data_IF_759961224664
#
_entry.id   IF_759961224664
#
_cell.length_a   1.000
_cell.length_b   1.000
_cell.length_c   1.000
_cell.angle_alpha   90.00
_cell.angle_beta   90.00
_cell.angle_gamma   90.00
#
_symmetry.space_group_name_H-M   'P 1'
#
loop_
_entity.id
_entity.type
_entity.pdbx_description
1 polymer ?
#
# COMPACT_ATOMS: atom_id res chain seq x y z
N UNK A 1 12.52 -6.99 -7.22
CA UNK A 1 12.40 -6.97 -5.73
C UNK A 1 10.89 -7.77 -6.04
N UNK A 2 10.68 -8.54 -5.01
CA UNK A 2 9.48 -9.14 -4.42
C UNK A 2 9.53 -8.44 -2.97
N UNK A 3 8.08 -7.62 -2.72
CA UNK A 3 8.02 -7.31 -1.80
C UNK A 3 6.41 -7.85 -1.37
N UNK A 4 6.52 -8.48 -0.09
CA UNK A 4 5.59 -9.06 0.24
C UNK A 4 5.80 -8.59 1.89
N UNK A 5 4.88 -8.18 2.84
CA UNK A 5 5.09 -7.61 3.96
C UNK A 5 3.59 -7.71 4.33
N UNK A 6 3.74 -7.98 6.16
CA UNK A 6 2.33 -8.25 6.65
C UNK A 6 1.64 -9.32 5.80
N UNK A 7 0.05 -8.89 5.98
CA UNK A 7 -0.94 -9.91 4.64
C UNK A 7 -1.09 -8.99 3.66
N UNK A 8 -0.76 -7.95 3.39
CA UNK A 8 -1.78 -7.01 2.44
C UNK A 8 -0.45 -6.22 1.70
N UNK A 9 0.12 -6.18 1.76
CA UNK A 9 1.05 -5.05 1.47
C UNK A 9 2.40 -6.01 0.54
N UNK A 10 1.82 -6.11 -1.09
CA UNK A 10 2.75 -6.57 -2.04
C UNK A 10 1.72 -6.60 -3.56
N UNK A 11 2.38 -7.16 -4.70
CA UNK A 11 1.76 -6.94 -5.35
C UNK A 11 0.89 -8.08 -6.12
N UNK A 12 -0.32 -8.24 -6.15
CA UNK A 12 -0.84 -9.53 -6.47
C UNK A 12 -0.53 -10.13 -5.35
N UNK A 13 -0.69 -9.86 -4.05
CA UNK A 13 -0.46 -10.35 -2.50
C UNK A 13 -1.81 -9.74 -1.86
N UNK A 14 -2.56 -10.11 -1.45
CA UNK A 14 -3.62 -10.10 -0.20
C UNK A 14 -4.24 -10.97 0.83
N UNK A 15 -4.62 -10.27 1.75
CA UNK A 15 -5.21 -11.23 3.04
C UNK A 15 -6.69 -12.07 2.71
N UNK A 16 -7.07 -12.85 3.34
CA UNK A 16 -8.41 -13.58 3.36
C UNK A 16 -9.20 -12.89 3.95
N UNK A 17 -10.40 -12.60 3.61
CA UNK A 17 -11.52 -12.30 4.44
C UNK A 17 -12.03 -11.98 5.87
N UNK A 18 -11.84 -11.08 6.27
CA UNK A 18 -11.92 -11.14 7.74
C UNK A 18 -10.53 -11.42 8.61
N UNK A 19 -9.26 -11.37 7.86
CA UNK A 19 -7.96 -10.93 8.57
C UNK A 19 -7.40 -9.93 8.80
N UNK A 20 -6.92 -9.65 9.64
CA UNK A 20 -6.71 -8.45 10.90
C UNK A 20 -5.32 -8.27 10.22
N UNK A 21 -5.05 -7.14 9.69
CA UNK A 21 -3.56 -6.68 9.53
C UNK A 21 -2.68 -6.60 10.63
N UNK A 22 -1.28 -6.86 9.79
CA UNK A 22 -0.57 -7.09 11.24
C UNK A 22 0.11 -6.08 11.70
N UNK A 23 -0.02 -5.26 10.95
CA UNK A 23 0.39 -3.54 12.09
C UNK A 23 -0.04 -2.93 11.04
N UNK A 24 -0.19 -1.37 11.13
CA UNK A 24 -0.57 -0.16 10.60
C UNK A 24 -0.04 0.18 9.13
N UNK A 25 1.05 -0.09 8.76
CA UNK A 25 1.55 -0.32 7.68
C UNK A 25 0.36 -0.69 6.76
N UNK A 26 0.19 -2.53 7.18
CA UNK A 26 -0.40 -3.40 6.66
C UNK A 26 -1.86 -2.93 6.84
N UNK A 27 -2.36 -2.25 7.41
CA UNK A 27 -3.73 -1.81 7.41
C UNK A 27 -4.05 -0.68 6.27
N UNK A 28 -2.92 0.09 6.11
CA UNK A 28 -2.99 0.99 5.42
C UNK A 28 -3.00 0.31 3.56
N UNK A 29 -2.32 -0.76 3.55
CA UNK A 29 -2.42 -1.92 2.69
C UNK A 29 -3.63 -2.36 2.23
N UNK A 30 -4.11 -3.12 3.61
CA UNK A 30 -5.56 -3.76 3.20
C UNK A 30 -6.34 -2.68 3.15
N UNK A 31 -6.68 -1.12 3.04
CA UNK A 31 -7.39 -0.37 2.47
C UNK A 31 -7.09 -0.04 0.90
N UNK A 32 -5.95 -0.07 0.95
CA UNK A 32 -5.83 0.27 -0.77
C UNK A 32 -6.37 -0.96 -1.71
N UNK A 33 -5.86 -2.20 -1.25
CA UNK A 33 -6.86 -2.94 -2.02
C UNK A 33 -8.20 -3.07 -2.03
N UNK A 34 -8.67 -3.24 -1.00
CA UNK A 34 -10.01 -2.46 -1.11
C UNK A 34 -10.40 -1.71 -1.77
N UNK A 35 -9.96 -0.55 -1.59
CA UNK A 35 -9.99 0.66 -2.73
C UNK A 35 -10.06 0.11 -4.46
N UNK A 36 -8.85 -0.52 -4.61
CA UNK A 36 -8.78 -1.02 -5.87
C UNK A 36 -9.68 -2.35 -6.61
N UNK A 37 -9.75 -3.03 -5.43
CA UNK A 37 -11.15 -3.66 -5.88
C UNK A 37 -12.46 -2.90 -6.29
N UNK A 38 -12.88 -1.85 -5.14
CA UNK A 38 -13.97 -0.74 -5.56
C UNK A 38 -13.82 0.03 -6.69
N UNK A 39 -12.90 0.01 -7.38
CA UNK A 39 -12.67 0.57 -8.29
C UNK A 39 -12.40 -0.26 -9.87
N UNK A 40 -12.97 -1.31 -9.84
CA UNK A 40 -13.02 -2.40 -10.95
C UNK A 40 -11.29 -2.64 -10.98
N UNK A 41 -10.42 -3.43 -10.26
CA UNK A 41 -9.25 -3.57 -10.29
C UNK A 41 -8.36 -2.51 -11.05
N UNK A 42 -8.56 -1.21 -10.99
CA UNK A 42 -7.71 -0.19 -11.44
C UNK A 42 -6.64 0.33 -10.70
N UNK A 43 -5.40 -0.37 -10.69
CA UNK A 43 -3.99 -0.20 -9.94
C UNK A 43 -3.56 1.29 -10.74
N UNK A 44 -4.25 2.34 -11.41
CA UNK A 44 -4.06 3.66 -11.83
C UNK A 44 -4.79 4.61 -11.21
N UNK A 45 -5.69 4.18 -10.03
CA UNK A 45 -6.78 5.10 -9.34
C UNK A 45 -5.84 5.86 -8.69
N UNK A 46 -5.78 7.39 -9.32
CA UNK A 46 -5.27 8.38 -8.47
C UNK A 46 -5.86 8.46 -7.27
N UNK A 47 -6.87 8.43 -6.78
CA UNK A 47 -7.86 8.20 -5.53
C UNK A 47 -7.32 7.34 -4.49
N UNK A 48 -7.50 6.16 -4.69
CA UNK A 48 -6.74 4.76 -4.26
C UNK A 48 -5.07 5.32 -3.84
N UNK A 49 -4.25 5.83 -4.70
CA UNK A 49 -3.26 6.09 -4.98
C UNK A 49 -2.80 7.45 -3.78
N UNK A 50 -3.60 8.14 -3.73
CA UNK A 50 -3.20 9.58 -3.29
C UNK A 50 -3.14 8.98 -1.61
N UNK A 51 -4.90 8.61 -1.29
CA UNK A 51 -5.23 7.98 -0.24
C UNK A 51 -3.93 6.99 0.20
N UNK A 52 -3.70 6.13 -0.61
CA UNK A 52 -2.47 5.03 -0.01
C UNK A 52 -1.19 6.01 0.49
N UNK A 53 -0.86 6.71 -0.28
CA UNK A 53 0.59 7.76 0.55
C UNK A 53 -0.14 8.56 1.46
N UNK A 54 -0.84 9.04 1.16
CA UNK A 54 -1.09 9.79 2.66
C UNK A 54 -1.35 9.06 4.04
N UNK A 55 -2.14 7.33 3.97
CA UNK A 55 -2.23 6.88 4.88
C UNK A 55 -0.74 6.43 5.12
N UNK A 56 0.55 5.52 4.70
CA UNK A 56 2.21 5.59 4.99
C UNK A 56 2.66 6.33 5.65
N UNK A 57 2.51 7.98 5.01
CA UNK A 57 2.97 8.94 5.87
C UNK A 57 2.12 9.54 7.25
N UNK A 58 1.49 9.47 7.46
CA UNK A 58 0.67 9.46 8.88
C UNK A 58 1.24 7.89 9.60
N UNK A 59 1.88 6.72 9.24
CA UNK A 59 2.44 6.00 10.22
C UNK A 59 3.57 6.81 10.51
N UNK A 60 3.42 6.15 11.93
CA UNK A 60 4.77 6.99 12.88
C UNK A 60 6.01 6.17 12.40
N UNK A 61 7.45 6.49 12.22
CA UNK A 61 8.33 6.21 12.52
C UNK A 61 8.62 5.17 13.45
N UNK A 62 9.15 4.26 13.85
CA UNK A 62 8.90 3.94 15.00
C UNK A 62 7.80 2.89 15.43
N UNK A 63 6.53 3.05 14.92
CA UNK A 63 5.37 2.26 15.62
C UNK A 63 5.78 0.65 15.89
N UNK A 64 5.36 -0.16 16.54
CA UNK A 64 5.35 -1.23 16.95
C UNK A 64 5.35 -2.10 16.02
N UNK A 65 5.65 -3.17 14.76
CA UNK A 65 5.59 -3.71 14.36
C UNK A 65 5.32 -5.05 14.46
N UNK A 66 4.78 -6.35 13.99
CA UNK A 66 4.55 -7.81 14.31
C UNK A 66 5.74 -8.55 14.60
N UNK A 67 5.37 -8.94 15.47
CA UNK A 67 6.60 -9.89 15.91
C UNK A 67 7.37 -11.01 14.88
N UNK A 68 8.42 -10.94 14.54
CA UNK A 68 9.48 -11.85 13.39
C UNK A 68 9.25 -11.09 12.28
N UNK A 69 9.29 -9.66 11.97
CA UNK A 69 9.07 -8.61 10.67
C UNK A 69 10.40 -8.65 10.71
N UNK A 70 11.24 -9.06 9.58
CA UNK A 70 12.49 -8.65 9.14
C UNK A 70 12.95 -7.27 8.18
N UNK A 71 11.52 -6.70 7.89
CA UNK A 71 11.75 -5.43 7.18
C UNK A 71 11.90 -3.84 8.03
N UNK A 72 12.72 -3.68 7.90
CA UNK A 72 12.20 -1.87 8.76
C UNK A 72 11.37 -0.87 7.87
N UNK A 73 10.29 -0.65 8.78
CA UNK A 73 9.03 -0.52 8.32
C UNK A 73 9.25 1.35 7.40
N UNK A 74 10.13 1.83 7.81
CA UNK A 74 10.51 2.97 7.17
C UNK A 74 10.95 3.15 5.80
N UNK A 75 11.74 2.04 5.60
CA UNK A 75 12.56 1.18 4.14
C UNK A 75 11.53 0.86 3.23
N UNK A 76 10.78 0.07 3.88
CA UNK A 76 9.32 -0.43 3.28
C UNK A 76 8.73 0.55 2.75
N UNK A 77 8.35 1.46 3.81
CA UNK A 77 7.65 2.89 3.19
C UNK A 77 8.00 3.99 2.21
N UNK A 78 9.25 4.04 2.25
CA UNK A 78 10.17 4.62 1.08
C UNK A 78 9.66 3.57 0.12
N UNK A 79 10.31 2.14 -0.48
CA UNK A 79 10.57 1.93 -1.66
C UNK A 79 8.71 2.11 -2.22
N UNK A 80 7.96 1.61 -1.22
CA UNK A 80 5.99 1.75 -1.74
C UNK A 80 6.00 3.23 -2.00
N UNK A 81 6.56 4.11 -1.25
CA UNK A 81 6.36 5.49 -1.64
C UNK A 81 6.78 5.43 -3.41
N UNK A 82 7.64 5.40 -3.38
CA UNK A 82 8.34 5.34 -4.98
C UNK A 82 7.81 4.72 -6.26
N UNK A 83 6.70 4.00 -5.64
CA UNK A 83 6.23 3.03 -6.56
C UNK A 83 5.26 3.86 -6.57
N UNK A 84 3.84 4.16 -6.10
CA UNK A 84 2.75 5.13 -5.88
C UNK A 84 2.79 6.13 -6.57
N UNK A 85 4.05 7.08 -6.46
CA UNK A 85 4.27 8.47 -7.09
C UNK A 85 3.99 7.95 -8.50
N UNK A 86 4.91 6.84 -8.81
CA UNK A 86 5.23 6.54 -10.22
C UNK A 86 3.64 6.42 -11.10
N UNK A 87 3.34 5.29 -10.01
CA UNK A 87 1.44 4.93 -10.78
C UNK A 87 0.44 6.04 -10.28
N UNK A 88 0.88 7.17 -9.72
CA UNK A 88 0.08 8.80 -9.64
C UNK A 88 0.33 9.36 -11.11
N UNK A 89 1.83 9.57 -11.23
CA UNK A 89 1.79 9.92 -12.18
C UNK A 89 1.66 9.58 -14.12
N UNK A 90 1.62 7.75 -13.66
CA UNK A 90 0.96 7.40 -15.05
C UNK A 90 -0.72 7.33 -15.22
N UNK A 91 -1.34 7.35 -13.75
CA UNK A 91 -2.59 7.70 -13.63
C UNK A 91 -2.74 9.09 -14.24
N UNK A 92 -2.55 9.69 -14.10
CA UNK A 92 -2.84 11.32 -14.23
C UNK A 92 -2.58 11.52 -16.47
N UNK A 93 -1.10 10.97 -16.37
CA UNK A 93 -1.23 10.89 -17.93
C UNK A 93 -1.86 9.64 -18.52
N UNK A 94 -2.88 8.61 -18.06
CA UNK A 94 -3.75 8.10 -18.84
C UNK A 94 -4.98 8.43 -18.97
N UNK A 95 -5.18 9.29 -17.44
CA UNK A 95 -6.74 9.86 -17.51
C UNK A 95 -6.77 10.71 -18.15
N UNK A 96 -5.86 11.85 -18.49
CA UNK A 96 -5.33 12.73 -19.61
C UNK A 96 -6.54 12.30 -21.28
N UNK A 97 -7.76 12.54 -21.53
CA UNK A 97 -7.89 12.67 -22.98
C UNK A 97 -6.84 12.92 -23.96
#
# INVERSE_FOLDING_TARGET
>A
PHLSIGKYCGLLYGGCPGEKPCDGLDACCMKHDACIQSKNNSYLSQECSQNFISCMSNFKTGARTFKGNKCRADEVIQVISVVMKAVLLAGRALHKP
#
